data_IF_272239705376
#
_entry.id   IF_272239705376
#
_cell.length_a   1.000
_cell.length_b   1.000
_cell.length_c   1.000
_cell.angle_alpha   90.00
_cell.angle_beta   90.00
_cell.angle_gamma   90.00
#
_symmetry.space_group_name_H-M   'P 1'
#
loop_
_entity.id
_entity.type
_entity.pdbx_description
1 polymer ?
#
# COMPACT_ATOMS: atom_id res chain seq x y z
N UNK A 1 74.41 7.81 -0.36
CA UNK A 1 74.48 8.80 -1.58
C UNK A 1 73.14 8.30 -2.20
N UNK A 2 72.00 9.86 -1.77
CA UNK A 2 70.51 9.90 -2.29
C UNK A 2 70.32 10.11 -3.04
N UNK A 3 69.85 9.78 -4.42
CA UNK A 3 69.11 10.53 -5.70
C UNK A 3 67.69 9.85 -5.68
N UNK A 4 66.84 10.52 -5.55
CA UNK A 4 65.74 10.06 -5.39
C UNK A 4 64.77 11.18 -6.65
N UNK A 5 64.62 10.82 -7.65
CA UNK A 5 63.41 10.94 -8.72
C UNK A 5 62.49 10.42 -9.84
N UNK A 6 61.29 10.47 -9.69
CA UNK A 6 60.28 10.54 -11.02
C UNK A 6 60.27 9.16 -11.73
N UNK A 7 59.39 9.01 -11.50
CA UNK A 7 58.00 8.95 -12.61
C UNK A 7 58.29 8.68 -14.02
N UNK A 8 57.56 7.68 -15.09
CA UNK A 8 57.16 7.28 -16.17
C UNK A 8 56.26 6.35 -16.06
N UNK A 9 55.08 6.59 -16.61
CA UNK A 9 54.05 5.90 -16.65
C UNK A 9 54.26 4.91 -18.27
N UNK A 10 54.19 3.54 -17.68
CA UNK A 10 53.66 2.85 -19.17
C UNK A 10 52.91 1.95 -18.92
N UNK A 11 51.48 1.44 -18.94
CA UNK A 11 50.70 0.90 -20.05
C UNK A 11 50.48 -0.79 -19.53
N UNK A 12 49.89 -0.96 -18.98
CA UNK A 12 48.89 -3.02 -19.14
C UNK A 12 48.21 -2.69 -19.10
N UNK A 13 47.35 -2.85 -20.56
CA UNK A 13 45.70 -2.94 -20.51
C UNK A 13 45.79 -4.26 -19.94
N UNK A 14 45.11 -4.41 -18.92
CA UNK A 14 44.22 -6.02 -18.72
C UNK A 14 43.64 -5.77 -19.55
N UNK A 15 43.41 -6.41 -20.92
CA UNK A 15 42.40 -7.08 -22.15
C UNK A 15 40.72 -7.23 -21.43
N UNK A 16 39.75 -6.59 -21.95
CA UNK A 16 38.70 -6.83 -21.73
C UNK A 16 38.75 -8.35 -21.76
N UNK A 17 37.45 -8.94 -21.23
CA UNK A 17 36.53 -9.93 -21.11
C UNK A 17 35.59 -9.95 -20.36
N UNK A 18 34.91 -8.21 -20.87
CA UNK A 18 33.22 -8.37 -20.54
C UNK A 18 32.44 -8.88 -21.56
N UNK A 19 31.96 -10.03 -20.73
CA UNK A 19 30.53 -11.02 -21.52
C UNK A 19 30.10 -10.28 -20.83
N UNK A 20 29.70 -8.84 -22.15
CA UNK A 20 28.33 -8.10 -21.80
C UNK A 20 27.27 -9.18 -22.35
N UNK A 21 26.69 -10.35 -21.69
CA UNK A 21 25.14 -10.58 -21.46
C UNK A 21 24.19 -8.76 -21.62
N UNK A 22 23.91 -8.76 -22.85
CA UNK A 22 23.29 -7.50 -23.25
C UNK A 22 21.98 -7.81 -22.39
N UNK A 23 21.63 -8.06 -21.23
CA UNK A 23 20.18 -8.24 -21.25
C UNK A 23 19.67 -7.24 -21.40
N UNK A 24 19.54 -7.16 -22.71
CA UNK A 24 17.67 -6.73 -23.25
C UNK A 24 16.50 -6.76 -22.41
N UNK A 25 16.49 -5.52 -21.15
CA UNK A 25 15.04 -5.93 -20.77
C UNK A 25 13.83 -5.93 -22.04
N UNK A 26 13.58 -7.31 -21.98
CA UNK A 26 12.41 -7.28 -23.25
C UNK A 26 10.93 -6.68 -22.33
N UNK A 27 10.65 -5.69 -23.67
CA UNK A 27 9.78 -4.51 -22.92
C UNK A 27 8.67 -5.50 -22.88
N UNK A 28 7.89 -5.34 -21.18
CA UNK A 28 6.42 -5.77 -20.55
C UNK A 28 5.50 -4.62 -20.81
N UNK A 29 4.89 -5.03 -22.36
CA UNK A 29 3.68 -4.09 -22.65
C UNK A 29 2.26 -4.32 -21.59
N UNK A 30 2.42 -4.87 -20.77
CA UNK A 30 1.26 -4.58 -19.21
C UNK A 30 1.43 -2.94 -18.85
N UNK A 31 2.79 -2.75 -18.44
CA UNK A 31 2.67 -1.35 -17.63
C UNK A 31 4.13 -1.15 -18.51
N UNK A 32 3.79 1.01 -18.98
CA UNK A 32 5.32 1.57 -19.44
C UNK A 32 5.72 1.73 -18.22
N UNK A 33 6.57 0.59 -17.90
CA UNK A 33 7.23 1.31 -16.67
C UNK A 33 9.28 2.09 -17.57
N UNK A 34 8.55 3.07 -17.34
CA UNK A 34 9.34 4.12 -17.15
C UNK A 34 9.90 4.03 -15.59
N UNK A 35 10.11 3.05 -15.23
CA UNK A 35 11.26 2.99 -13.76
C UNK A 35 11.49 1.78 -13.42
N UNK A 36 12.31 0.50 -14.41
CA UNK A 36 12.78 -0.52 -13.90
C UNK A 36 14.30 -0.01 -14.13
N UNK A 37 14.73 0.50 -12.87
CA UNK A 37 16.30 0.36 -13.27
C UNK A 37 16.80 0.31 -11.78
N UNK A 38 16.58 -0.52 -10.85
CA UNK A 38 17.77 -1.01 -10.21
C UNK A 38 17.41 -2.37 -9.48
N UNK A 39 18.14 -3.05 -10.00
CA UNK A 39 18.55 -5.06 -9.12
C UNK A 39 18.59 -4.57 -7.56
N UNK A 40 17.75 -4.10 -6.64
CA UNK A 40 18.21 -4.33 -5.09
C UNK A 40 17.71 -5.20 -4.35
N UNK A 41 19.23 -5.77 -3.92
CA UNK A 41 19.23 -6.83 -3.41
C UNK A 41 19.09 -6.78 -2.14
N UNK A 42 18.58 -5.52 -1.21
CA UNK A 42 18.35 -5.46 -0.27
C UNK A 42 17.26 -4.08 -0.05
N UNK A 43 16.20 -4.47 0.21
CA UNK A 43 15.01 -3.55 0.67
C UNK A 43 14.80 -2.15 -0.49
N UNK A 44 13.34 -2.12 -0.47
CA UNK A 44 12.58 -1.34 -1.65
C UNK A 44 12.85 -0.29 -1.84
N UNK A 45 12.82 0.92 -2.79
CA UNK A 45 13.68 1.75 -3.27
C UNK A 45 12.24 2.80 -3.21
N UNK A 46 11.84 3.52 -2.35
CA UNK A 46 10.62 4.71 -1.87
C UNK A 46 11.06 5.86 -3.07
N UNK A 47 10.72 5.40 -4.52
CA UNK A 47 10.56 7.17 -5.19
C UNK A 47 9.41 6.89 -6.23
N UNK A 48 8.43 7.29 -5.50
CA UNK A 48 7.55 7.49 -6.88
C UNK A 48 6.79 8.41 -5.85
N UNK A 49 5.74 9.61 -6.04
CA UNK A 49 4.23 9.78 -5.86
C UNK A 49 3.63 9.27 -4.74
N UNK A 50 3.17 9.60 -3.61
CA UNK A 50 2.84 8.87 -2.21
C UNK A 50 1.97 8.39 -3.04
N UNK A 51 0.85 8.89 -4.56
CA UNK A 51 -0.36 7.92 -5.05
C UNK A 51 0.30 6.55 -5.91
N UNK A 52 1.65 6.83 -5.92
CA UNK A 52 1.73 5.52 -7.26
C UNK A 52 2.99 4.69 -6.62
N UNK A 53 2.70 4.55 -5.41
CA UNK A 53 3.49 3.59 -4.34
C UNK A 53 3.27 1.93 -4.98
N UNK A 54 4.25 1.02 -5.39
CA UNK A 54 3.65 -0.64 -5.52
C UNK A 54 4.51 -0.96 -5.06
N UNK A 55 3.89 -2.52 -5.20
CA UNK A 55 4.79 -3.74 -4.61
C UNK A 55 4.51 -4.52 -5.39
N UNK A 56 5.87 -5.22 -6.16
CA UNK A 56 5.51 -6.28 -6.92
C UNK A 56 5.72 -7.76 -5.89
N UNK A 57 4.89 -8.80 -6.10
CA UNK A 57 5.24 -9.70 -5.44
C UNK A 57 5.96 -10.99 -6.51
N UNK A 58 5.01 -10.97 -7.57
CA UNK A 58 5.89 -11.92 -8.69
C UNK A 58 5.54 -10.92 -10.13
N UNK A 59 6.21 -11.34 -11.19
CA UNK A 59 5.64 -11.12 -13.02
C UNK A 59 4.39 -10.55 -12.73
N UNK A 60 3.39 -11.44 -12.45
CA UNK A 60 1.74 -11.69 -12.72
C UNK A 60 1.20 -11.02 -11.51
N UNK A 61 1.27 -10.72 -10.61
CA UNK A 61 0.77 -10.24 -9.37
C UNK A 61 1.36 -8.79 -8.56
N UNK A 62 1.49 -8.06 -8.69
CA UNK A 62 1.47 -6.53 -8.69
C UNK A 62 0.41 -6.08 -8.07
N UNK A 63 0.84 -4.87 -6.89
CA UNK A 63 -0.19 -3.91 -6.23
C UNK A 63 0.42 -2.36 -5.79
N UNK A 64 -0.63 -1.97 -6.48
CA UNK A 64 -0.10 -0.41 -6.56
C UNK A 64 -1.56 0.82 -6.03
N UNK A 65 -0.51 1.56 -5.39
CA UNK A 65 -1.64 2.56 -4.90
C UNK A 65 -2.34 3.21 -6.47
N UNK A 66 -3.67 4.21 -6.84
CA UNK A 66 -3.39 4.75 -8.34
C UNK A 66 -4.04 5.94 -8.30
N UNK A 67 -3.59 7.12 -8.36
CA UNK A 67 -4.33 8.49 -8.43
C UNK A 67 -5.44 8.55 -9.47
N UNK A 68 -6.20 8.91 -9.58
CA UNK A 68 -7.67 8.65 -10.46
C UNK A 68 -7.84 10.32 -11.22
N UNK A 69 -7.07 11.04 -10.82
CA UNK A 69 -7.39 12.27 -10.58
C UNK A 69 -8.58 13.57 -9.62
N UNK A 70 -8.80 14.38 -9.68
CA UNK A 70 -9.25 14.89 -9.30
C UNK A 70 -10.96 15.06 -9.23
N UNK A 71 -11.70 15.44 -8.53
CA UNK A 71 -13.32 16.18 -8.74
C UNK A 71 -13.28 17.40 -7.99
N UNK A 72 -14.56 18.60 -8.83
CA UNK A 72 -14.10 19.31 -7.97
C UNK A 72 -15.98 19.27 -7.52
N UNK A 73 -16.32 19.46 -6.47
CA UNK A 73 -17.49 19.58 -5.82
C UNK A 73 -18.17 21.12 -4.69
N UNK A 74 -19.28 21.43 -4.77
CA UNK A 74 -19.71 22.19 -4.14
C UNK A 74 -20.71 21.72 -2.99
N UNK A 75 -20.69 22.32 -1.60
CA UNK A 75 -21.34 21.92 -0.86
C UNK A 75 -21.87 23.32 0.02
N UNK A 76 -22.94 23.77 0.59
CA UNK A 76 -23.12 24.85 1.17
C UNK A 76 -22.31 26.14 0.55
N UNK A 77 -22.20 26.71 -1.00
CA UNK A 77 -21.63 27.04 -1.71
C UNK A 77 -20.50 27.29 -1.42
N UNK A 78 -19.50 26.36 -0.36
CA UNK A 78 -18.26 26.12 -0.40
C UNK A 78 -17.51 25.43 -2.11
N UNK A 79 -16.84 25.69 -2.75
CA UNK A 79 -16.35 24.99 -3.38
C UNK A 79 -14.87 24.29 -3.03
N UNK A 80 -15.10 22.84 -3.18
CA UNK A 80 -13.67 22.06 -2.94
C UNK A 80 -13.16 21.10 -4.02
N UNK A 81 -12.02 20.59 -3.24
CA UNK A 81 -11.29 19.26 -4.60
C UNK A 81 -11.45 18.42 -4.02
N UNK A 82 -12.09 17.19 -4.29
CA UNK A 82 -11.28 15.63 -3.63
C UNK A 82 -10.19 14.61 -4.76
N UNK A 83 -9.28 14.63 -4.21
CA UNK A 83 -8.20 13.75 -4.88
C UNK A 83 -8.99 12.07 -5.04
N UNK A 84 -9.06 11.92 -6.17
CA UNK A 84 -9.83 10.18 -6.63
C UNK A 84 -8.29 9.51 -6.30
N UNK A 85 -8.59 8.16 -6.05
CA UNK A 85 -7.33 7.64 -5.53
C UNK A 85 -8.09 5.79 -5.56
N UNK A 86 -7.57 4.72 -5.64
CA UNK A 86 -7.45 3.54 -5.31
C UNK A 86 -6.58 2.72 -5.06
N UNK A 87 -6.78 1.58 -5.05
CA UNK A 87 -5.92 -0.14 -5.06
C UNK A 87 -6.12 -0.83 -5.74
N UNK A 88 -5.41 -0.63 -7.38
CA UNK A 88 -5.00 -1.77 -8.05
C UNK A 88 -4.35 -2.88 -7.60
N UNK A 89 -4.76 -3.81 -8.03
CA UNK A 89 -3.93 -5.60 -8.19
C UNK A 89 -4.24 -5.91 -9.56
N UNK A 90 -3.02 -5.88 -10.29
CA UNK A 90 -2.43 -6.85 -11.44
C UNK A 90 -2.43 -8.54 -11.15
N UNK A 91 -3.74 -9.36 -11.20
CA UNK A 91 -3.45 -10.68 -11.08
C UNK A 91 -3.80 -11.38 -12.26
N UNK A 92 -2.18 -12.32 -12.91
CA UNK A 92 -2.04 -12.96 -14.08
C UNK A 92 -1.88 -11.41 -15.34
N UNK A 93 -2.78 -11.52 -16.39
CA UNK A 93 -3.08 -10.46 -16.87
C UNK A 93 -4.17 -9.14 -16.55
N UNK A 94 -4.60 -9.34 -15.74
CA UNK A 94 -5.81 -8.78 -15.84
C UNK A 94 -5.77 -7.55 -14.23
N UNK A 95 -5.73 -6.09 -14.45
CA UNK A 95 -5.98 -5.36 -13.34
C UNK A 95 -7.58 -5.25 -12.72
N UNK A 96 -7.16 -5.16 -11.42
CA UNK A 96 -8.27 -5.48 -10.65
C UNK A 96 -8.54 -4.32 -9.54
N UNK A 97 -9.77 -3.43 -9.22
CA UNK A 97 -9.62 -2.41 -8.33
C UNK A 97 -10.09 -3.03 -7.17
N UNK A 98 -9.71 -3.10 -6.08
CA UNK A 98 -9.82 -3.06 -4.61
C UNK A 98 -10.80 -1.99 -4.18
N UNK A 99 -10.46 -0.81 -4.24
CA UNK A 99 -10.90 0.24 -3.89
C UNK A 99 -10.76 1.38 -4.99
N UNK A 100 -11.66 2.13 -4.77
CA UNK A 100 -11.87 3.69 -5.61
C UNK A 100 -12.68 4.74 -4.70
N UNK A 101 -12.07 5.62 -4.20
CA UNK A 101 -12.74 6.10 -3.39
C UNK A 101 -11.88 8.17 -3.80
N UNK A 102 -12.55 8.84 -3.10
CA UNK A 102 -11.87 9.76 -3.03
C UNK A 102 -11.98 10.52 -1.28
N UNK A 103 -10.24 11.87 -1.53
CA UNK A 103 -10.18 11.98 0.22
C UNK A 103 -10.01 13.62 -0.33
N UNK A 104 -10.19 14.75 0.35
CA UNK A 104 -9.30 15.85 0.31
C UNK A 104 -8.12 16.04 0.11
N UNK A 105 -7.76 17.30 -1.18
CA UNK A 105 -6.56 17.33 -1.57
C UNK A 105 -5.54 17.58 -0.70
N UNK A 106 -5.73 17.84 0.81
CA UNK A 106 -5.00 17.90 1.51
C UNK A 106 -4.98 16.41 2.24
N UNK A 107 -4.56 15.64 1.97
CA UNK A 107 -5.04 14.02 2.76
C UNK A 107 -3.19 13.41 1.79
N UNK A 108 -3.37 12.74 3.06
CA UNK A 108 -2.11 11.41 2.99
C UNK A 108 -2.78 10.36 2.63
N UNK A 109 -2.21 9.93 1.68
CA UNK A 109 -2.70 7.99 1.38
C UNK A 109 -1.20 7.37 1.43
N UNK A 110 -1.26 6.33 2.32
CA UNK A 110 0.13 5.40 2.41
C UNK A 110 -0.59 4.27 1.81
N UNK A 111 -0.15 3.38 1.55
CA UNK A 111 0.11 1.60 1.34
C UNK A 111 1.24 0.94 1.63
N UNK A 112 0.76 0.05 2.52
CA UNK A 112 1.72 -1.08 2.89
C UNK A 112 0.91 -2.50 2.85
N UNK A 113 2.11 -3.35 2.39
CA UNK A 113 2.36 -4.68 1.93
C UNK A 113 2.18 -5.18 3.99
N UNK A 114 1.26 -6.53 4.10
CA UNK A 114 1.97 -6.40 5.32
C UNK A 114 2.24 -8.23 5.10
N UNK A 115 1.09 -9.17 4.31
CA UNK A 115 1.30 -10.13 4.16
C UNK A 115 1.22 -10.45 2.49
N UNK A 116 1.48 -11.97 2.01
CA UNK A 116 1.47 -12.67 0.87
C UNK A 116 1.79 -14.02 1.40
N UNK A 117 1.05 -15.00 0.64
CA UNK A 117 1.49 -16.47 0.19
C UNK A 117 0.84 -16.47 -1.31
N UNK A 118 0.43 -17.56 -1.57
CA UNK A 118 0.06 -18.39 -3.03
C UNK A 118 -1.67 -18.19 -2.86
N UNK A 119 -2.41 -18.09 -1.99
CA UNK A 119 -3.90 -17.28 -1.90
C UNK A 119 -4.45 -16.01 -1.13
N UNK A 120 -3.41 -15.59 -0.67
CA UNK A 120 -4.32 -13.65 0.05
C UNK A 120 -2.68 -13.22 -0.10
N UNK A 121 -3.53 -12.02 -0.49
CA UNK A 121 -2.40 -10.89 -0.45
C UNK A 121 -3.32 -9.93 0.48
N UNK A 122 -2.42 -9.10 1.75
CA UNK A 122 -2.81 -8.57 2.65
C UNK A 122 -2.26 -7.25 2.71
N UNK A 123 -2.48 -6.06 2.23
CA UNK A 123 -2.27 -4.31 2.54
C UNK A 123 -3.05 -3.85 3.45
N UNK A 124 -2.57 -3.17 3.92
CA UNK A 124 -3.20 -1.43 4.61
C UNK A 124 -3.19 -0.68 4.18
N UNK A 125 -4.11 0.22 3.82
CA UNK A 125 -4.24 1.54 3.15
C UNK A 125 -4.73 2.57 4.47
N UNK A 126 -3.64 3.71 4.23
CA UNK A 126 -4.07 4.83 5.81
C UNK A 126 -4.03 6.32 4.84
N UNK A 127 -5.39 6.38 5.45
CA UNK A 127 -5.63 8.45 4.87
C UNK A 127 -5.55 8.59 5.94
N UNK A 128 -4.71 10.16 5.83
CA UNK A 128 -5.18 11.36 6.98
C UNK A 128 -5.20 12.52 6.18
N UNK A 129 -6.15 13.08 6.45
CA UNK A 129 -7.06 14.12 6.07
C UNK A 129 -7.09 15.18 6.93
N UNK A 130 -7.14 16.52 6.24
CA UNK A 130 -7.55 18.09 6.71
C UNK A 130 -9.28 17.74 5.72
N UNK A 131 -10.16 18.08 6.79
CA UNK A 131 -11.62 18.17 6.46
C UNK A 131 -11.73 20.32 6.30
N UNK A 132 -11.71 21.03 5.70
CA UNK A 132 -11.73 22.32 6.02
C UNK A 132 -12.78 22.72 4.95
N UNK A 133 -13.66 22.28 4.32
CA UNK A 133 -14.83 22.65 3.72
C UNK A 133 -16.10 22.44 4.77
N UNK A 134 -15.92 22.65 5.81
CA UNK A 134 -16.96 22.68 6.87
C UNK A 134 -16.66 23.98 7.65
N UNK A 135 -17.81 24.02 8.83
CA UNK A 135 -18.12 25.15 9.37
C UNK A 135 -16.62 25.49 10.38
N UNK A 136 -16.17 23.65 11.38
CA UNK A 136 -15.25 23.72 12.18
C UNK A 136 -14.00 23.23 11.57
N UNK A 137 -13.10 23.16 10.51
CA UNK A 137 -11.98 22.12 9.99
C UNK A 137 -11.94 21.29 11.12
N UNK A 138 -11.49 19.71 10.69
CA UNK A 138 -10.54 19.03 11.30
C UNK A 138 -10.02 17.73 10.40
N UNK A 139 -9.35 17.18 11.43
CA UNK A 139 -8.46 15.98 11.33
C UNK A 139 -9.33 14.78 10.79
N UNK A 140 -9.10 14.19 9.73
CA UNK A 140 -9.55 12.71 10.29
C UNK A 140 -8.52 11.64 9.49
N UNK A 141 -8.48 10.57 10.85
CA UNK A 141 -7.25 9.29 10.14
C UNK A 141 -8.35 8.20 9.80
N UNK A 142 -7.96 7.37 8.80
CA UNK A 142 -8.91 6.47 8.43
C UNK A 142 -7.71 5.20 8.38
N UNK A 143 -7.92 3.74 8.65
CA UNK A 143 -6.83 2.92 8.32
C UNK A 143 -7.60 1.65 8.36
N UNK A 144 -7.50 1.05 7.16
CA UNK A 144 -8.46 0.09 6.96
C UNK A 144 -6.92 -0.92 6.02
N UNK A 145 -7.60 -2.47 6.92
CA UNK A 145 -6.79 -3.36 6.04
C UNK A 145 -7.45 -4.11 5.37
N UNK A 146 -6.78 -4.51 4.05
CA UNK A 146 -7.68 -5.67 3.07
C UNK A 146 -6.60 -6.64 2.85
N UNK A 147 -7.51 -8.27 2.64
CA UNK A 147 -7.11 -9.31 2.43
C UNK A 147 -7.86 -9.64 1.35
N UNK A 148 -7.06 -10.14 0.56
CA UNK A 148 -7.53 -10.46 -1.43
C UNK A 148 -7.62 -11.57 -1.69
N UNK A 149 -8.34 -12.19 -2.13
CA UNK A 149 -8.06 -13.80 -2.01
C UNK A 149 -7.76 -14.05 -4.10
N UNK A 150 -6.19 -14.50 -4.40
CA UNK A 150 -5.63 -14.11 -5.31
C UNK A 150 -6.30 -15.11 -6.19
N UNK A 151 -6.98 -16.24 -5.89
CA UNK A 151 -7.47 -17.09 -6.63
C UNK A 151 -8.97 -16.70 -7.41
N UNK A 152 -9.81 -16.22 -6.69
CA UNK A 152 -11.10 -15.74 -7.22
C UNK A 152 -11.37 -13.96 -6.92
N UNK A 153 -10.67 -13.38 -6.58
CA UNK A 153 -10.39 -11.82 -7.17
C UNK A 153 -11.22 -11.17 -5.76
N UNK A 154 -11.58 -11.67 -5.17
CA UNK A 154 -12.62 -11.80 -3.70
C UNK A 154 -11.80 -11.28 -2.47
N UNK A 155 -12.04 -10.14 -1.61
CA UNK A 155 -11.99 -9.75 -1.39
C UNK A 155 -12.70 -9.08 0.56
N UNK A 156 -11.70 -8.61 1.45
CA UNK A 156 -12.37 -8.04 2.73
C UNK A 156 -12.07 -6.59 3.04
N UNK A 157 -12.63 -5.76 3.09
CA UNK A 157 -12.47 -5.06 4.02
C UNK A 157 -12.64 -4.65 5.59
N UNK A 158 -11.47 -4.05 6.24
CA UNK A 158 -11.53 -4.16 7.83
C UNK A 158 -11.25 -2.56 8.26
N UNK A 159 -12.21 -2.21 8.95
CA UNK A 159 -11.86 -0.77 9.29
C UNK A 159 -11.00 -1.08 10.70
N UNK A 160 -9.89 -0.48 10.73
CA UNK A 160 -9.36 -0.78 11.66
C UNK A 160 -9.50 0.48 12.93
N UNK A 161 -9.12 1.48 11.82
CA UNK A 161 -9.52 3.22 12.57
C UNK A 161 -10.45 4.00 11.78
N UNK A 162 -11.60 4.55 12.24
CA UNK A 162 -11.88 5.25 11.42
C UNK A 162 -11.87 6.61 13.02
N UNK A 163 -11.17 7.82 13.09
CA UNK A 163 -11.60 8.69 14.07
C UNK A 163 -10.92 9.92 13.58
N UNK A 164 -12.09 10.82 13.88
CA UNK A 164 -11.66 12.41 13.98
C UNK A 164 -11.54 12.91 15.11
N UNK A 165 -10.89 14.36 14.44
CA UNK A 165 -10.44 15.16 15.80
C UNK A 165 -11.06 15.90 16.18
N UNK A 166 -11.58 15.95 17.68
CA UNK A 166 -12.36 16.78 18.38
C UNK A 166 -12.07 18.35 17.92
N UNK A 167 -12.83 19.27 17.71
CA UNK A 167 -12.75 20.59 17.40
C UNK A 167 -11.26 21.04 18.21
N UNK A 168 -10.11 21.60 17.33
CA UNK A 168 -8.92 22.34 17.28
C UNK A 168 -7.78 21.54 17.93
N UNK A 169 -7.82 20.05 18.32
CA UNK A 169 -7.02 19.26 19.26
C UNK A 169 -6.30 18.50 18.01
N UNK A 170 -6.62 18.42 16.61
CA UNK A 170 -5.87 18.09 15.28
C UNK A 170 -5.52 16.50 15.75
N UNK A 171 -5.68 16.15 17.15
CA UNK A 171 -5.42 14.57 17.53
C UNK A 171 -6.90 13.41 17.20
N UNK A 172 -5.82 12.08 16.43
CA UNK A 172 -6.88 11.11 16.02
C UNK A 172 -5.94 9.68 16.36
N UNK A 173 -7.05 8.75 16.57
CA UNK A 173 -6.00 7.34 17.05
C UNK A 173 -4.86 7.05 15.95
N UNK A 174 -3.95 6.06 16.65
CA UNK A 174 -2.91 6.06 16.05
C UNK A 174 -3.45 4.43 15.82
N UNK A 175 -2.41 4.01 15.06
CA UNK A 175 -1.70 2.44 14.65
C UNK A 175 -0.64 2.47 15.39
N UNK A 176 -0.19 1.70 16.36
CA UNK A 176 0.64 1.41 16.86
C UNK A 176 1.49 0.27 15.97
N UNK A 177 0.88 -0.98 15.39
CA UNK A 177 1.56 -1.68 14.62
C UNK A 177 0.45 -2.72 14.18
N UNK A 178 0.35 -3.11 13.12
CA UNK A 178 -0.31 -4.47 12.31
C UNK A 178 0.72 -5.44 11.87
N UNK A 179 -0.25 -5.95 11.61
CA UNK A 179 0.39 -7.70 10.57
C UNK A 179 -0.69 -8.42 10.69
N UNK A 180 -0.14 -9.51 9.58
CA UNK A 180 -1.58 -10.44 9.33
C UNK A 180 -0.20 -11.92 9.28
N UNK A 181 -0.81 -13.01 9.76
CA UNK A 181 -0.45 -14.63 9.98
C UNK A 181 -1.20 -15.51 9.23
N UNK A 182 0.02 -16.58 8.98
CA UNK A 182 -1.21 -17.36 8.71
C UNK A 182 -0.57 -19.00 9.18
N UNK A 183 -1.69 -19.69 10.12
CA UNK A 183 -1.25 -21.39 10.74
C UNK A 183 -1.70 -22.13 9.77
N UNK A 184 -1.04 -22.45 9.03
CA UNK A 184 -0.54 -24.23 7.89
C UNK A 184 -1.49 -25.25 8.60
N UNK A 185 -2.42 -25.12 10.08
CA UNK A 185 -2.43 -26.25 10.73
C UNK A 185 -3.55 -26.36 10.85
N UNK A 186 -4.30 -25.00 10.85
CA UNK A 186 -5.53 -24.41 11.06
C UNK A 186 -5.64 -24.18 9.71
N UNK A 187 -5.36 -23.77 8.87
CA UNK A 187 -5.96 -23.09 8.11
C UNK A 187 -6.25 -21.97 7.76
N UNK A 188 -5.91 -20.77 8.64
CA UNK A 188 -6.78 -20.09 9.60
C UNK A 188 -5.55 -18.65 9.43
N UNK A 189 -5.97 -17.46 8.67
CA UNK A 189 -5.29 -16.50 8.81
C UNK A 189 -5.67 -15.97 9.63
N UNK A 190 -4.71 -14.42 10.44
CA UNK A 190 -4.80 -13.80 11.79
C UNK A 190 -4.38 -12.57 11.29
N UNK A 191 -5.52 -11.65 11.24
CA UNK A 191 -4.88 -10.19 11.21
C UNK A 191 -4.44 -9.92 13.27
N UNK A 192 -4.01 -8.71 13.14
CA UNK A 192 -3.52 -8.44 14.41
C UNK A 192 -3.51 -6.50 14.57
N UNK A 193 -3.95 -5.94 14.99
CA UNK A 193 -3.29 -4.85 15.34
C UNK A 193 -3.68 -3.66 16.35
N UNK A 194 -2.95 -3.12 16.97
CA UNK A 194 -2.87 -2.14 18.39
C UNK A 194 -3.03 -0.40 18.06
N UNK A 195 -4.58 -0.74 18.52
CA UNK A 195 -5.04 0.96 18.17
C UNK A 195 -4.45 1.71 19.32
N UNK A 196 -3.91 3.12 19.38
CA UNK A 196 -3.88 3.57 20.54
C UNK A 196 -4.90 4.93 20.30
N UNK A 197 -5.71 4.77 21.31
CA UNK A 197 -7.02 6.12 21.38
C UNK A 197 -6.25 6.94 22.20
N UNK A 198 -6.57 8.47 21.22
CA UNK A 198 -6.04 9.71 21.49
C UNK A 198 -6.26 10.34 23.05
N UNK A 199 -7.58 9.93 23.30
CA UNK A 199 -8.62 10.58 24.31
C UNK A 199 -7.88 10.05 25.40
N UNK A 200 -7.59 8.55 26.35
CA UNK A 200 -7.05 8.53 27.41
C UNK A 200 -5.53 7.22 27.19
N UNK A 201 -5.18 7.99 25.66
CA UNK A 201 -3.55 7.03 25.60
C UNK A 201 -3.64 5.80 25.39
N UNK A 202 -4.68 5.26 26.20
CA UNK A 202 -5.20 3.44 26.17
C UNK A 202 -4.61 2.43 24.81
N UNK A 203 -3.68 1.54 25.06
CA UNK A 203 -3.74 0.76 23.45
C UNK A 203 -4.71 -0.44 23.98
N UNK A 204 -5.73 -0.67 22.59
CA UNK A 204 -6.87 -1.46 21.88
C UNK A 204 -6.13 -2.60 20.80
N UNK A 205 -6.27 -3.62 21.65
CA UNK A 205 -5.64 -4.66 21.08
C UNK A 205 -6.89 -5.15 19.73
N UNK A 206 -6.66 -5.22 18.54
CA UNK A 206 -7.93 -5.91 17.42
C UNK A 206 -7.55 -7.00 17.26
N UNK A 207 -8.11 -8.15 17.05
CA UNK A 207 -7.96 -9.54 16.25
C UNK A 207 -8.81 -9.79 15.39
N UNK A 208 -8.90 -10.54 14.16
CA UNK A 208 -9.65 -10.87 13.17
C UNK A 208 -8.95 -12.63 12.68
N UNK A 209 -9.80 -13.16 13.20
CA UNK A 209 -9.74 -14.82 11.87
C UNK A 209 -10.44 -15.20 11.29
N UNK A 210 -9.72 -15.46 9.94
CA UNK A 210 -10.89 -15.72 8.92
C UNK A 210 -9.75 -17.08 8.29
N UNK A 211 -10.53 -17.63 7.15
CA UNK A 211 -10.45 -18.82 6.79
C UNK A 211 -9.62 -18.31 5.18
N UNK A 212 -9.05 -19.78 4.45
CA UNK A 212 -8.67 -19.19 3.30
C UNK A 212 -9.98 -18.46 2.34
N UNK A 213 -11.02 -18.48 2.27
CA UNK A 213 -12.65 -18.19 1.78
C UNK A 213 -12.84 -16.67 2.34
N UNK A 214 -11.58 -16.60 2.65
CA UNK A 214 -12.04 -14.73 3.84
C UNK A 214 -13.36 -14.84 4.50
N UNK A 215 -13.72 -15.92 4.91
CA UNK A 215 -14.90 -16.28 5.62
C UNK A 215 -14.21 -15.87 7.22
N UNK A 216 -15.26 -14.91 7.98
CA UNK A 216 -14.68 -14.45 9.23
C UNK A 216 -15.17 -15.86 10.31
N UNK A 217 -14.02 -16.06 10.96
CA UNK A 217 -14.18 -17.02 12.25
C UNK A 217 -14.29 -16.69 13.61
N UNK A 218 -13.63 -15.50 13.61
CA UNK A 218 -14.00 -14.48 14.80
C UNK A 218 -13.27 -13.32 15.08
N UNK A 219 -13.63 -12.17 16.00
CA UNK A 219 -12.89 -10.92 15.33
C UNK A 219 -13.84 -10.29 16.50
N UNK A 220 -12.55 -9.07 16.76
CA UNK A 220 -12.68 -8.62 18.68
C UNK A 220 -13.99 -7.80 18.11
N UNK A 221 -14.51 -6.98 17.06
CA UNK A 221 -15.62 -6.24 17.03
C UNK A 221 -16.56 -7.34 16.05
N UNK A 222 -16.74 -8.40 16.38
CA UNK A 222 -18.02 -9.22 15.71
C UNK A 222 -18.19 -9.88 14.15
N UNK A 223 -18.10 -10.54 13.39
CA UNK A 223 -17.93 -11.26 11.92
C UNK A 223 -18.97 -10.28 11.00
N UNK A 224 -20.05 -9.74 11.66
CA UNK A 224 -21.35 -9.11 11.44
C UNK A 224 -20.77 -7.71 10.05
N UNK A 225 -19.25 -6.99 10.60
CA UNK A 225 -18.92 -6.26 10.04
C UNK A 225 -17.89 -6.61 8.37
N UNK A 226 -17.35 -7.74 8.59
CA UNK A 226 -16.58 -7.92 7.17
C UNK A 226 -17.77 -8.89 6.46
N UNK A 227 -17.71 -7.82 5.20
CA UNK A 227 -18.55 -8.80 4.00
C UNK A 227 -17.38 -9.18 2.98
N UNK A 228 -17.90 -10.10 2.61
CA UNK A 228 -16.55 -10.15 1.15
C UNK A 228 -17.52 -9.98 0.07
N UNK A 229 -16.39 -9.24 -0.72
CA UNK A 229 -16.63 -8.07 -1.78
C UNK A 229 -15.24 -8.59 -3.36
N UNK A 230 -16.35 -8.63 -4.59
CA UNK A 230 -15.45 -9.03 -5.65
C UNK A 230 -14.65 -7.66 -5.91
N UNK A 231 -13.78 -8.22 -6.37
CA UNK A 231 -12.57 -6.48 -7.14
C UNK A 231 -13.30 -6.98 -8.53
N UNK A 232 -12.90 -5.31 -8.80
CA UNK A 232 -13.93 -4.81 -9.90
C UNK A 232 -12.40 -5.14 -11.36
N UNK A 233 -12.94 -6.11 -12.15
CA UNK A 233 -12.44 -5.69 -13.54
C UNK A 233 -11.69 -4.26 -13.73
N UNK A 234 -10.62 -4.01 -13.98
CA UNK A 234 -10.46 -2.22 -14.67
C UNK A 234 -10.59 -2.34 -16.26
N UNK A 235 -11.77 -2.05 -16.96
CA UNK A 235 -12.07 -1.73 -17.81
C UNK A 235 -12.29 -0.70 -18.37
N UNK A 236 -10.47 -0.26 -19.42
CA UNK A 236 -9.58 0.76 -19.79
C UNK A 236 -10.54 0.92 -21.45
#
# INVERSE_FOLDING_TARGET
MFIMNKFIFLKMIVACNFFFNFCYAKENSSWNDYLQDSTQVKSPVEYIDAYNKYSVINPNLKIKLTDFGNIDKTKKNINYTLKKYGVQILNGKVVYDVLRTAVPVESNVDLALLYHDKAILAFRVREVSTINYVKIPFKRNQVTTFLYNIRNNNFIGIPVIHSDSEDKSEQTDLLMGDQVTYDAKKGLYTYLANVKTYQDGKIFPFKLVLNSSLKCISSTLGCETTGVLAAEKDIK
#
